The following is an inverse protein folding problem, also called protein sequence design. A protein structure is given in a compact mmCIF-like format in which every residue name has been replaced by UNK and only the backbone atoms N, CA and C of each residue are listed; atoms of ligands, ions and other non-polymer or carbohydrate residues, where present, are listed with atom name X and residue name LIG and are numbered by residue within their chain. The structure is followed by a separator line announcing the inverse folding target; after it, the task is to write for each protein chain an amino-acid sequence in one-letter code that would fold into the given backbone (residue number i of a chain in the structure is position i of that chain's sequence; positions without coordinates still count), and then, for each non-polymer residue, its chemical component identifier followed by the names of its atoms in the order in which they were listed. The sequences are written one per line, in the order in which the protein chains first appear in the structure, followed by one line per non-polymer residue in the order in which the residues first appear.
data_IF_294368408384
#
_entry.id   IF_294368408384
#
_cell.length_a   1.000
_cell.length_b   1.000
_cell.length_c   1.000
_cell.angle_alpha   90.00
_cell.angle_beta   90.00
_cell.angle_gamma   90.00
#
_symmetry.space_group_name_H-M   'P 1'
#
loop_
_entity.id
_entity.type
_entity.pdbx_description
1 polymer ?
#
# COMPACT_ATOMS: atom_id res chain seq x y z
N UNK A 1 14.27 5.11 16.59
CA UNK A 1 14.30 3.32 16.32
C UNK A 1 13.81 2.51 15.82
N UNK A 2 12.75 2.68 16.49
CA UNK A 2 11.20 1.88 15.99
C UNK A 2 10.54 2.82 14.72
N UNK A 3 10.54 3.85 15.28
CA UNK A 3 9.97 5.29 14.07
C UNK A 3 10.34 4.97 12.88
N UNK A 4 11.42 4.45 12.23
CA UNK A 4 12.39 4.26 11.46
C UNK A 4 12.35 2.83 10.51
N UNK A 5 11.31 2.15 11.03
CA UNK A 5 11.68 0.79 10.50
C UNK A 5 9.65 0.46 9.98
N UNK A 6 9.69 -0.02 9.00
CA UNK A 6 8.46 -0.38 8.20
C UNK A 6 8.55 -1.93 8.33
N UNK A 7 7.68 -2.99 8.45
CA UNK A 7 8.08 -4.01 8.47
C UNK A 7 6.65 -4.40 7.32
N UNK A 8 7.26 -5.68 6.29
CA UNK A 8 6.32 -6.08 5.42
C UNK A 8 6.54 -7.73 5.58
N UNK A 9 5.36 -8.38 4.78
CA UNK A 9 5.08 -9.41 4.98
C UNK A 9 4.00 -9.53 3.54
N UNK A 10 3.93 -10.80 2.64
CA UNK A 10 2.73 -11.21 1.96
C UNK A 10 1.97 -12.20 2.67
N UNK A 11 2.70 -12.90 3.90
CA UNK A 11 1.57 -13.85 5.41
C UNK A 11 1.35 -12.84 5.84
N UNK A 12 -0.36 -12.97 5.88
CA UNK A 12 -1.34 -12.38 6.74
C UNK A 12 -1.01 -12.94 8.47
N UNK A 13 -0.61 -14.44 8.17
CA UNK A 13 -0.47 -14.83 10.11
C UNK A 13 0.73 -14.37 10.59
N UNK A 14 2.20 -14.08 9.60
CA UNK A 14 3.48 -13.57 10.32
C UNK A 14 2.80 -12.19 10.66
N UNK A 15 2.32 -11.90 9.46
CA UNK A 15 1.76 -10.01 9.47
C UNK A 15 1.15 -9.88 11.07
N UNK A 16 -0.09 -10.54 11.27
CA UNK A 16 -0.89 -10.43 12.27
C UNK A 16 0.04 -10.80 13.47
N UNK A 17 0.56 -12.06 13.68
CA UNK A 17 1.90 -12.47 15.21
C UNK A 17 2.83 -11.48 15.17
N UNK A 18 2.70 -10.48 14.03
CA UNK A 18 4.40 -9.52 14.41
C UNK A 18 3.33 -8.32 14.97
N UNK A 19 2.37 -7.85 14.45
CA UNK A 19 1.27 -6.81 14.96
C UNK A 19 1.17 -6.88 16.44
N UNK A 20 0.92 -8.28 16.93
CA UNK A 20 0.61 -8.57 18.44
C UNK A 20 2.02 -8.42 18.72
N UNK A 21 3.53 -8.81 18.70
CA UNK A 21 4.17 -8.72 19.38
C UNK A 21 4.65 -6.81 19.35
N UNK A 22 4.46 -6.31 18.31
CA UNK A 22 5.63 -5.15 18.17
C UNK A 22 4.45 -4.19 17.61
N UNK A 23 3.31 -3.82 18.24
CA UNK A 23 1.95 -2.85 17.98
C UNK A 23 2.73 -1.11 17.55
N UNK A 24 3.46 -1.13 18.27
CA UNK A 24 4.34 -0.20 17.79
C UNK A 24 4.74 -0.01 16.82
N UNK A 25 5.49 -0.73 16.13
CA UNK A 25 6.23 -0.86 14.89
C UNK A 25 5.91 -0.70 13.16
N UNK A 26 5.37 0.36 12.59
CA UNK A 26 4.61 0.69 11.40
C UNK A 26 4.60 -0.48 10.28
N UNK A 27 3.59 -1.22 9.80
CA UNK A 27 3.86 -2.47 9.16
C UNK A 27 3.14 -1.63 7.62
N UNK A 28 3.54 -2.54 6.50
CA UNK A 28 2.64 -2.59 5.00
C UNK A 28 1.77 -3.40 4.81
N UNK A 29 0.44 -2.97 4.05
CA UNK A 29 -0.45 -3.96 3.91
C UNK A 29 -0.03 -5.28 3.30
N UNK A 30 -1.38 -6.37 3.90
CA UNK A 30 -1.02 -7.41 3.40
C UNK A 30 -2.22 -7.44 1.88
N UNK A 31 -1.76 -8.51 1.22
CA UNK A 31 -2.85 -8.64 0.16
C UNK A 31 -4.22 -7.86 -0.25
N UNK A 32 -4.60 -9.13 1.24
CA UNK A 32 -6.25 -8.85 1.79
C UNK A 32 -7.09 -7.53 1.88
N UNK A 33 -6.17 -7.11 2.83
CA UNK A 33 -5.88 -4.83 3.07
C UNK A 33 -6.00 -4.51 1.88
N UNK A 34 -5.70 -4.79 0.99
CA UNK A 34 -4.67 -3.91 -0.38
C UNK A 34 -6.58 -4.12 -1.20
N UNK A 35 -6.94 -5.38 -1.04
CA UNK A 35 -7.73 -5.96 -2.30
C UNK A 35 -9.29 -5.37 -1.71
N UNK A 36 -9.20 -5.04 -0.63
CA UNK A 36 -10.60 -4.71 0.41
C UNK A 36 -10.36 -2.88 -0.34
N UNK A 37 -9.43 -2.60 0.30
CA UNK A 37 -9.34 -1.15 -0.10
C UNK A 37 -9.75 -0.72 -1.55
N UNK A 38 -8.63 -1.51 -2.46
CA UNK A 38 -8.63 -1.32 -3.92
C UNK A 38 -10.43 -1.42 -4.36
N UNK A 39 -11.28 -2.29 -3.99
CA UNK A 39 -12.92 -2.64 -4.10
C UNK A 39 -13.39 -1.59 -3.68
N UNK A 40 -13.16 -1.44 -2.44
CA UNK A 40 -13.94 0.23 -1.85
C UNK A 40 -13.85 1.29 -2.99
N UNK A 41 -12.39 1.33 -2.61
CA UNK A 41 -12.08 2.52 -3.66
C UNK A 41 -12.49 2.32 -4.76
N UNK A 42 -12.77 1.78 -5.45
CA UNK A 42 -13.39 1.60 -6.93
C UNK A 42 -15.36 1.57 -6.73
N UNK A 43 -15.46 1.08 -5.58
CA UNK A 43 -16.90 1.45 -5.73
C UNK A 43 -17.08 2.86 -4.70
N UNK A 44 -16.41 4.02 -5.22
CA UNK A 44 -16.66 5.17 -3.95
C UNK A 44 -16.82 4.86 -3.16
N UNK A 45 -16.36 3.94 -1.98
CA UNK A 45 -16.82 3.39 -0.59
C UNK A 45 -15.36 4.00 0.04
N UNK A 46 -14.42 4.66 -0.46
CA UNK A 46 -13.14 4.54 0.28
C UNK A 46 -12.89 5.07 1.76
N UNK A 47 -14.19 6.09 1.93
CA UNK A 47 -14.17 6.72 3.42
C UNK A 47 -14.19 5.98 3.35
N UNK A 48 -14.47 4.73 4.03
CA UNK A 48 -15.58 3.50 5.25
C UNK A 48 -14.18 3.06 5.38
N UNK A 49 -13.23 2.54 4.39
CA UNK A 49 -11.87 1.96 4.75
C UNK A 49 -11.54 2.34 6.51
N UNK A 50 -11.04 1.92 6.86
CA UNK A 50 -10.16 2.06 8.43
C UNK A 50 -8.50 1.22 8.55
N UNK A 51 -7.55 2.15 8.02
CA UNK A 51 -6.42 1.39 7.63
C UNK A 51 -5.63 0.93 9.18
N UNK A 52 -5.08 0.10 9.05
CA UNK A 52 -4.42 -0.92 9.99
C UNK A 52 -3.02 -0.80 9.39
N UNK A 53 -2.32 -0.15 8.45
CA UNK A 53 -1.05 -0.10 7.73
C UNK A 53 -0.47 1.51 7.81
N UNK A 54 0.55 1.69 7.13
CA UNK A 54 1.18 2.68 7.28
C UNK A 54 1.52 3.10 5.88
N UNK A 55 1.24 1.53 5.00
CA UNK A 55 1.86 1.46 3.72
C UNK A 55 1.13 0.43 3.16
N UNK A 56 1.42 0.57 1.73
CA UNK A 56 1.08 -0.42 0.30
C UNK A 56 2.32 0.00 -0.44
N UNK A 57 2.62 -1.43 -0.48
CA UNK A 57 3.63 -1.84 -1.84
C UNK A 57 2.84 -2.95 -2.76
N UNK A 58 2.84 -2.40 -3.83
CA UNK A 58 2.12 -3.13 -4.85
C UNK A 58 2.69 -2.80 -6.27
N UNK A 59 2.50 -3.79 -7.09
CA UNK A 59 2.68 -3.67 -8.32
C UNK A 59 2.27 -2.77 -9.43
N UNK A 60 2.54 -2.16 -10.14
CA UNK A 60 1.99 -1.29 -10.90
C UNK A 60 0.17 -2.57 -11.60
N UNK A 61 0.75 -3.42 -12.00
CA UNK A 61 -0.56 -4.36 -12.23
C UNK A 61 -0.49 -5.57 -11.92
N UNK A 62 -2.03 -6.06 -11.54
CA UNK A 62 -2.22 -7.56 -11.01
C UNK A 62 -2.56 -8.38 -11.64
N UNK A 63 -1.97 -9.13 -12.05
CA UNK A 63 -2.69 -9.71 -12.98
C UNK A 63 -3.34 -8.86 -14.55
N UNK A 64 -4.31 -8.96 -15.15
CA UNK A 64 -4.93 -7.75 -16.41
C UNK A 64 -5.28 -6.62 -15.32
N UNK A 65 -5.63 -6.59 -13.73
CA UNK A 65 -5.64 -5.07 -13.10
C UNK A 65 -4.89 -4.20 -12.69
N UNK A 66 -4.95 -3.37 -13.61
CA UNK A 66 -4.02 -2.06 -13.56
C UNK A 66 -4.40 -1.55 -12.14
N UNK A 67 -3.39 -1.79 -11.01
CA UNK A 67 -3.42 -1.29 -9.71
C UNK A 67 -3.17 0.00 -9.08
N UNK A 68 -2.21 0.34 -10.21
CA UNK A 68 -1.35 1.63 -9.36
C UNK A 68 -2.20 2.79 -10.51
N UNK A 69 -3.15 3.28 -10.42
CA UNK A 69 -4.02 4.10 -10.30
C UNK A 69 -3.75 5.71 -9.97
N UNK A 70 -3.87 6.89 -10.25
CA UNK A 70 -4.24 8.17 -9.54
C UNK A 70 -5.16 8.33 -8.79
N UNK A 71 -6.52 7.36 -8.86
CA UNK A 71 -7.66 7.03 -7.84
C UNK A 71 -7.02 6.36 -6.54
N UNK A 72 -6.04 5.09 -6.93
CA UNK A 72 -5.66 4.65 -5.87
C UNK A 72 -5.07 5.11 -5.00
N UNK A 73 -3.67 5.96 -5.36
CA UNK A 73 -2.99 6.66 -4.92
C UNK A 73 -3.66 7.77 -3.43
N UNK A 74 -4.66 8.91 -4.17
CA UNK A 74 -5.04 9.58 -3.86
C UNK A 74 -5.92 9.10 -2.50
N UNK A 75 -6.41 7.86 -3.16
CA UNK A 75 -7.06 7.24 -2.26
C UNK A 75 -6.34 6.96 -0.39
N UNK A 76 -5.40 6.29 -1.35
CA UNK A 76 -4.56 5.93 -0.09
C UNK A 76 -4.09 7.40 0.70
N UNK A 77 -3.35 8.03 -0.01
CA UNK A 77 -3.27 9.55 0.41
C UNK A 77 -4.22 9.61 1.24
N UNK A 78 -5.60 9.63 1.33
CA UNK A 78 -6.42 10.50 2.24
C UNK A 78 -6.91 9.54 3.55
N UNK A 79 -6.18 7.92 3.56
CA UNK A 79 -5.96 7.53 4.70
C UNK A 79 -4.89 7.56 5.37
N UNK A 80 -4.05 8.24 5.18
CA UNK A 80 -1.95 8.39 5.32
C UNK A 80 -1.76 6.99 5.08
N UNK A 81 -1.80 6.63 4.21
CA UNK A 81 -0.95 5.32 3.56
C UNK A 81 -0.17 5.81 2.38
N UNK A 82 1.06 5.84 2.57
CA UNK A 82 2.22 5.73 1.21
C UNK A 82 1.83 4.49 0.33
N UNK A 83 1.61 5.01 -0.46
CA UNK A 83 2.31 4.29 -1.64
C UNK A 83 3.41 3.94 -2.38
N UNK A 84 3.92 2.37 -1.86
CA UNK A 84 5.19 2.11 -2.45
C UNK A 84 5.27 1.45 -3.98
N UNK A 85 5.78 1.39 -5.08
CA UNK A 85 5.71 0.61 -6.53
C UNK A 85 6.78 -0.49 -6.41
N UNK A 86 6.73 -1.80 -6.81
CA UNK A 86 7.94 -2.55 -7.32
C UNK A 86 7.19 -3.78 -8.38
N UNK A 87 8.03 -4.12 -9.20
CA UNK A 87 10.04 -3.71 -9.64
C UNK A 87 9.92 -2.84 -10.13
N UNK A 88 10.59 -1.85 -9.90
CA UNK A 88 10.75 -0.73 -10.86
C UNK A 88 12.32 -0.29 -11.29
N UNK A 89 12.68 -0.51 -12.57
CA UNK A 89 13.92 -1.06 -12.82
C UNK A 89 14.29 0.32 -14.01
N UNK A 90 13.73 1.26 -14.59
CA UNK A 90 13.77 2.06 -15.69
C UNK A 90 13.70 3.26 -15.41
N UNK A 91 14.13 4.41 -15.54
CA UNK A 91 14.13 5.71 -15.30
C UNK A 91 13.13 6.39 -15.48
N UNK A 92 11.65 6.01 -16.88
CA UNK A 92 11.48 6.59 -17.36
C UNK A 92 10.16 6.40 -16.50
N UNK A 93 10.17 4.91 -15.93
CA UNK A 93 9.13 4.67 -15.21
C UNK A 93 8.94 4.84 -14.01
N UNK A 94 10.24 5.46 -13.56
CA UNK A 94 10.23 5.91 -11.89
C UNK A 94 9.79 7.64 -12.15
N UNK A 95 10.14 8.26 -13.22
CA UNK A 95 9.44 9.48 -13.34
C UNK A 95 8.09 9.45 -13.09
N UNK A 96 7.08 8.52 -14.16
CA UNK A 96 6.26 8.21 -14.25
C UNK A 96 5.21 8.00 -13.47
N UNK A 97 5.98 7.43 -12.19
CA UNK A 97 5.41 6.92 -10.88
C UNK A 97 5.32 8.06 -9.85
N UNK A 98 7.06 8.61 -10.40
CA UNK A 98 6.90 9.95 -8.81
C UNK A 98 5.63 11.37 -9.41
N UNK A 99 5.63 11.47 -11.33
CA UNK A 99 4.80 12.22 -11.56
C UNK A 99 3.00 11.57 -11.15
N UNK A 100 2.52 10.25 -11.30
CA UNK A 100 1.59 9.75 -10.64
C UNK A 100 1.12 9.91 -9.10
N UNK A 101 2.47 10.87 -8.23
CA UNK A 101 2.29 10.76 -6.57
C UNK A 101 2.50 9.41 -5.97
N UNK A 102 3.42 8.40 -6.36
CA UNK A 102 3.81 6.76 -5.89
C UNK A 102 5.10 7.75 -4.69
N UNK A 103 5.00 7.23 -3.57
CA UNK A 103 6.19 7.72 -2.60
C UNK A 103 7.36 7.15 -2.23
N UNK A 104 7.45 5.99 -3.32
CA UNK A 104 8.61 5.14 -2.86
C UNK A 104 8.53 3.69 -3.85
#
# INVERSE_FOLDING_TARGET
KEEDILVASFHPVAMDAFRDACPSVATSGVEGEIRLFFGLNLLFLGAAYQPQTSAFQVPEYSGNIHVLTGRFIRGAHQHNIAVHVWTVNETEEMQRFIDLGVDG
#
